data_IF_075974046081
#
_entry.id   IF_075974046081
#
_cell.length_a   1.000
_cell.length_b   1.000
_cell.length_c   1.000
_cell.angle_alpha   90.00
_cell.angle_beta   90.00
_cell.angle_gamma   90.00
#
_symmetry.space_group_name_H-M   'P 1'
#
loop_
_entity.id
_entity.type
_entity.pdbx_description
1 polymer ?
#
# COMPACT_ATOMS: atom_id res chain seq x y z
N UNK A 1 -94.88 -54.71 -40.70
CA UNK A 1 -93.80 -54.52 -41.77
C UNK A 1 -92.64 -53.98 -40.56
N UNK A 2 -91.50 -55.32 -40.61
CA UNK A 2 -90.50 -55.45 -38.91
C UNK A 2 -89.42 -54.42 -39.27
N UNK A 3 -89.17 -53.19 -38.29
CA UNK A 3 -88.12 -52.49 -37.82
C UNK A 3 -87.06 -53.17 -37.04
N UNK A 4 -85.79 -53.62 -38.10
CA UNK A 4 -84.50 -53.83 -37.49
C UNK A 4 -84.05 -53.32 -36.72
N UNK A 5 -84.03 -53.83 -35.66
CA UNK A 5 -82.86 -53.03 -34.52
C UNK A 5 -81.08 -53.24 -34.52
N UNK A 6 -80.91 -52.04 -34.01
CA UNK A 6 -79.50 -52.35 -34.59
C UNK A 6 -78.75 -52.18 -33.20
N UNK A 7 -77.55 -53.10 -33.26
CA UNK A 7 -77.35 -53.48 -31.60
C UNK A 7 -75.56 -52.38 -31.22
N UNK A 8 -76.35 -51.49 -29.99
CA UNK A 8 -74.64 -51.14 -29.74
C UNK A 8 -73.31 -51.32 -29.31
N UNK A 9 -72.56 -51.02 -30.36
CA UNK A 9 -71.36 -51.67 -29.89
C UNK A 9 -70.96 -50.78 -28.52
N UNK A 10 -70.50 -51.51 -27.16
CA UNK A 10 -70.22 -51.52 -26.05
C UNK A 10 -69.19 -50.57 -26.31
N UNK A 11 -68.33 -49.50 -25.55
CA UNK A 11 -66.77 -49.16 -25.79
C UNK A 11 -66.04 -49.54 -24.43
N UNK A 12 -65.12 -50.08 -24.65
CA UNK A 12 -64.36 -51.03 -23.68
C UNK A 12 -64.01 -50.09 -23.00
N UNK A 13 -64.19 -50.44 -21.59
CA UNK A 13 -64.15 -49.83 -20.22
C UNK A 13 -62.59 -49.68 -20.19
N UNK A 14 -61.50 -48.50 -20.02
CA UNK A 14 -59.90 -47.91 -19.70
C UNK A 14 -60.06 -48.71 -18.57
N UNK A 15 -59.22 -50.02 -17.87
CA UNK A 15 -58.50 -50.27 -17.01
C UNK A 15 -57.66 -49.05 -16.92
N UNK A 16 -57.91 -48.25 -15.34
CA UNK A 16 -57.44 -47.28 -14.77
C UNK A 16 -55.77 -48.75 -14.30
N UNK A 17 -54.68 -48.32 -14.57
CA UNK A 17 -53.64 -49.44 -14.10
C UNK A 17 -53.62 -48.38 -12.64
N UNK A 18 -53.42 -49.58 -11.34
CA UNK A 18 -53.17 -49.39 -10.67
C UNK A 18 -51.71 -48.55 -10.32
N UNK A 19 -51.77 -47.18 -9.32
CA UNK A 19 -50.76 -46.25 -8.88
C UNK A 19 -50.42 -46.92 -8.35
N UNK A 20 -48.72 -47.48 -8.21
CA UNK A 20 -48.10 -48.24 -7.07
C UNK A 20 -48.04 -46.79 -5.52
N UNK A 21 -48.34 -47.39 -4.57
CA UNK A 21 -48.38 -46.99 -3.42
C UNK A 21 -47.04 -45.64 -2.79
N UNK A 22 -46.86 -44.06 -2.92
CA UNK A 22 -45.94 -43.73 -3.14
C UNK A 22 -45.24 -44.13 -1.52
N UNK A 23 -44.33 -44.07 -1.54
CA UNK A 23 -43.70 -44.42 -0.18
C UNK A 23 -43.12 -43.66 0.43
N UNK A 24 -44.01 -43.13 1.27
CA UNK A 24 -43.12 -41.78 1.84
C UNK A 24 -42.30 -42.26 2.79
N UNK A 25 -40.85 -41.92 2.18
CA UNK A 25 -39.81 -41.87 2.97
C UNK A 25 -39.33 -40.92 4.02
N UNK A 26 -39.79 -40.53 5.22
CA UNK A 26 -40.11 -39.25 6.18
C UNK A 26 -38.45 -39.34 6.51
N UNK A 27 -37.79 -40.08 6.69
CA UNK A 27 -35.91 -40.17 6.87
C UNK A 27 -35.38 -39.55 5.73
N UNK A 28 -35.80 -39.67 4.64
CA UNK A 28 -34.84 -39.30 3.32
C UNK A 28 -35.18 -37.42 2.95
N UNK A 29 -36.65 -36.98 3.47
CA UNK A 29 -36.87 -36.42 3.69
C UNK A 29 -35.94 -34.97 4.65
N UNK A 30 -36.22 -35.70 6.32
CA UNK A 30 -35.60 -35.38 6.87
C UNK A 30 -34.05 -34.65 6.62
N UNK A 31 -33.30 -35.79 5.96
CA UNK A 31 -32.19 -36.00 5.45
C UNK A 31 -31.83 -34.56 4.52
N UNK A 32 -32.74 -34.48 3.45
CA UNK A 32 -32.82 -33.68 2.32
C UNK A 32 -32.61 -31.93 3.03
N UNK A 33 -33.79 -31.84 3.93
CA UNK A 33 -33.87 -30.78 5.25
C UNK A 33 -32.63 -30.07 5.70
N UNK A 34 -32.23 -31.21 6.37
CA UNK A 34 -30.88 -30.93 6.89
C UNK A 34 -30.01 -30.52 6.23
N UNK A 35 -30.03 -31.31 4.62
CA UNK A 35 -28.16 -30.73 4.40
C UNK A 35 -28.68 -29.29 3.26
N UNK A 36 -29.97 -29.23 3.35
CA UNK A 36 -30.11 -27.48 2.67
C UNK A 36 -30.06 -26.33 3.50
N UNK A 37 -30.44 -27.03 4.89
CA UNK A 37 -30.18 -25.86 5.96
C UNK A 37 -28.69 -26.12 6.63
N UNK A 38 -28.10 -27.56 6.56
CA UNK A 38 -26.66 -27.37 6.84
C UNK A 38 -25.61 -26.59 5.87
N UNK A 39 -26.54 -27.25 3.91
CA UNK A 39 -25.83 -26.11 3.58
C UNK A 39 -25.77 -24.54 3.01
N UNK A 40 -27.11 -23.86 3.37
CA UNK A 40 -27.27 -22.81 3.63
C UNK A 40 -26.55 -21.96 5.13
N UNK A 41 -26.52 -22.80 5.96
CA UNK A 41 -25.61 -22.18 7.19
C UNK A 41 -24.38 -21.96 6.62
N UNK A 42 -23.75 -22.89 6.17
CA UNK A 42 -22.10 -23.18 5.50
C UNK A 42 -22.13 -22.00 4.73
N UNK A 43 -22.72 -21.94 3.66
CA UNK A 43 -22.30 -20.55 2.49
C UNK A 43 -22.37 -19.14 3.23
N UNK A 44 -23.59 -19.13 4.29
CA UNK A 44 -23.90 -18.00 4.77
C UNK A 44 -22.42 -17.44 6.04
N UNK A 45 -22.00 -18.68 6.55
CA UNK A 45 -20.71 -18.44 7.42
C UNK A 45 -19.76 -18.72 6.79
N UNK A 46 -19.21 -18.94 5.18
CA UNK A 46 -18.30 -18.48 4.38
C UNK A 46 -18.05 -16.83 3.60
N UNK A 47 -19.64 -16.68 3.34
CA UNK A 47 -20.16 -15.25 2.84
C UNK A 47 -19.87 -14.10 4.21
N UNK A 48 -20.16 -14.36 5.19
CA UNK A 48 -19.56 -13.66 6.61
C UNK A 48 -18.09 -13.73 6.51
N UNK A 49 -17.66 -14.51 6.58
CA UNK A 49 -15.99 -14.60 7.01
C UNK A 49 -15.52 -14.06 5.34
N UNK A 50 -15.69 -14.13 4.24
CA UNK A 50 -15.16 -13.35 3.43
C UNK A 50 -15.85 -11.64 2.75
N UNK A 51 -16.51 -11.37 3.78
CA UNK A 51 -17.21 -10.29 3.56
C UNK A 51 -15.98 -9.03 4.99
N UNK A 52 -15.18 -9.71 5.53
CA UNK A 52 -14.56 -8.82 6.70
C UNK A 52 -13.25 -8.03 5.55
N UNK A 53 -13.88 -6.75 4.98
CA UNK A 53 -12.83 -5.66 4.69
C UNK A 53 -12.58 -4.75 5.72
N UNK A 54 -11.44 -4.68 6.14
CA UNK A 54 -11.06 -3.86 6.64
C UNK A 54 -10.44 -2.97 5.76
N UNK A 55 -10.15 -1.14 6.25
CA UNK A 55 -9.82 0.08 5.78
C UNK A 55 -8.39 0.29 6.07
N UNK A 56 -7.59 0.46 5.41
CA UNK A 56 -6.06 0.16 5.60
C UNK A 56 -5.52 1.64 4.54
N UNK A 57 -4.38 2.19 5.35
CA UNK A 57 -3.38 2.97 4.78
C UNK A 57 -2.61 2.79 3.68
N UNK A 58 -2.54 2.89 2.50
CA UNK A 58 -1.67 2.63 1.39
C UNK A 58 -0.70 3.77 1.30
N UNK A 59 0.43 3.60 0.53
CA UNK A 59 1.03 4.73 0.69
C UNK A 59 1.22 5.12 -1.12
N UNK A 60 1.08 6.16 -1.78
CA UNK A 60 0.59 6.79 -3.25
C UNK A 60 1.86 7.05 -3.79
N UNK A 61 2.70 7.82 -2.90
CA UNK A 61 4.40 8.46 -3.80
C UNK A 61 5.54 8.15 -2.24
N UNK A 62 6.24 7.95 -3.16
CA UNK A 62 7.62 7.34 -2.42
C UNK A 62 7.51 8.45 -1.38
N UNK A 63 7.86 7.76 0.10
CA UNK A 63 8.02 8.27 1.11
C UNK A 63 9.40 8.30 1.45
N UNK A 64 10.39 9.20 1.74
CA UNK A 64 11.86 8.77 2.14
C UNK A 64 12.16 8.87 3.46
N UNK A 65 13.01 7.96 4.31
CA UNK A 65 13.18 8.13 6.14
C UNK A 65 13.54 9.05 6.35
N UNK A 66 12.77 9.88 7.50
CA UNK A 66 12.66 10.87 8.38
C UNK A 66 11.56 11.82 7.59
N UNK A 67 10.96 11.77 6.66
CA UNK A 67 9.82 12.57 6.08
C UNK A 67 8.80 12.47 6.78
N UNK A 68 7.88 13.71 7.07
CA UNK A 68 6.49 13.25 7.13
C UNK A 68 5.92 13.06 6.02
N UNK A 69 4.43 11.86 6.64
CA UNK A 69 3.38 11.28 6.48
C UNK A 69 2.93 12.47 6.14
N UNK A 70 2.01 12.80 4.80
CA UNK A 70 0.94 14.11 4.80
C UNK A 70 -0.39 13.38 3.92
N UNK A 71 -1.84 13.80 3.74
CA UNK A 71 -2.47 13.91 3.12
C UNK A 71 -2.14 13.20 1.24
N UNK A 72 -1.08 13.73 0.81
CA UNK A 72 -1.04 13.70 -0.40
C UNK A 72 -0.51 11.98 -0.53
N UNK A 73 0.54 11.92 0.25
CA UNK A 73 1.07 10.78 0.53
C UNK A 73 0.45 9.02 0.88
N UNK A 74 -0.84 9.15 1.59
CA UNK A 74 -1.66 8.46 1.91
C UNK A 74 -3.05 8.07 1.35
N UNK A 75 -3.70 7.08 1.07
CA UNK A 75 -4.66 6.91 1.19
C UNK A 75 -5.69 5.53 1.53
N UNK A 76 -6.71 5.59 1.48
CA UNK A 76 -7.42 4.79 1.97
C UNK A 76 -7.62 3.35 0.81
N UNK A 77 -7.70 2.15 1.67
CA UNK A 77 -7.44 0.94 0.22
C UNK A 77 -8.28 -0.37 1.88
N UNK A 78 -9.16 -1.01 1.09
CA UNK A 78 -9.96 -1.98 1.56
C UNK A 78 -9.36 -3.19 1.04
N UNK A 79 -8.89 -4.23 2.16
CA UNK A 79 -8.40 -5.46 2.14
C UNK A 79 -8.92 -6.21 3.11
N UNK A 80 -8.84 -7.45 2.75
CA UNK A 80 -9.23 -8.48 3.42
C UNK A 80 -8.62 -8.72 5.20
N UNK A 81 -8.66 -8.93 5.62
CA UNK A 81 -8.25 -9.31 7.36
C UNK A 81 -7.54 -10.36 7.58
N UNK A 82 -6.40 -10.55 6.45
CA UNK A 82 -5.40 -11.91 6.79
C UNK A 82 -4.63 -12.09 7.88
N UNK A 83 -4.84 -11.32 8.78
CA UNK A 83 -4.12 -11.08 9.95
C UNK A 83 -2.31 -10.30 9.47
N UNK A 84 -2.79 -9.71 8.45
CA UNK A 84 -1.02 -9.37 7.66
C UNK A 84 -1.10 -7.48 9.25
N UNK A 85 0.00 -7.13 9.81
CA UNK A 85 0.36 -5.77 10.14
C UNK A 85 0.00 -4.92 8.90
N UNK A 86 -1.06 -3.94 9.64
CA UNK A 86 -1.81 -2.55 8.76
C UNK A 86 -1.71 -1.94 9.78
N UNK A 87 -2.17 -0.58 9.35
CA UNK A 87 -2.52 0.87 10.15
C UNK A 87 -3.76 0.73 9.67
N UNK A 88 -4.58 0.93 10.26
CA UNK A 88 -6.03 0.96 10.26
C UNK A 88 -6.35 2.83 9.75
N UNK A 89 -7.30 2.58 8.28
CA UNK A 89 -7.72 4.14 8.18
C UNK A 89 -7.96 5.26 9.11
N UNK A 90 -8.60 4.87 10.42
CA UNK A 90 -8.79 5.56 11.50
C UNK A 90 -8.08 6.37 12.48
N UNK A 91 -6.50 5.43 12.13
CA UNK A 91 -5.60 5.96 12.53
C UNK A 91 -5.08 7.30 11.87
N UNK A 92 -5.73 7.29 10.55
CA UNK A 92 -4.53 8.83 10.05
C UNK A 92 -4.48 9.80 10.49
N UNK A 93 -5.10 10.40 11.29
CA UNK A 93 -4.95 11.93 12.28
C UNK A 93 -3.22 11.30 13.14
N UNK A 94 -3.13 10.00 13.05
CA UNK A 94 -2.15 9.89 14.58
C UNK A 94 -1.42 9.60 12.97
N UNK A 95 -0.67 9.07 12.66
CA UNK A 95 -0.01 8.86 11.23
C UNK A 95 0.19 9.94 10.29
N UNK A 96 -0.40 11.06 10.30
CA UNK A 96 0.47 12.49 9.89
C UNK A 96 0.90 13.20 10.78
N UNK A 97 1.12 12.70 11.59
CA UNK A 97 1.91 13.29 13.09
C UNK A 97 3.38 12.63 12.92
N UNK A 98 3.51 11.79 12.52
CA UNK A 98 4.61 11.06 12.56
C UNK A 98 5.66 10.97 11.01
N UNK A 99 6.80 10.56 11.26
CA UNK A 99 7.48 10.38 10.27
C UNK A 99 8.15 9.06 9.47
N UNK A 100 8.23 8.96 8.24
CA UNK A 100 8.90 7.83 7.88
C UNK A 100 10.02 7.07 8.32
N UNK A 101 10.08 5.79 8.94
CA UNK A 101 11.23 5.44 10.06
C UNK A 101 12.04 4.85 8.63
N UNK A 102 11.57 4.23 7.73
CA UNK A 102 12.76 3.87 6.23
C UNK A 102 11.61 4.57 5.18
N UNK A 103 12.54 4.50 4.24
CA UNK A 103 12.18 4.69 2.97
C UNK A 103 11.13 3.60 2.38
N UNK A 104 9.54 4.09 2.31
CA UNK A 104 8.71 3.57 1.94
C UNK A 104 8.09 3.80 0.18
N UNK A 105 7.93 2.51 -0.58
CA UNK A 105 7.66 2.65 -1.97
C UNK A 105 6.16 3.05 -2.13
N UNK A 106 5.59 3.75 -3.48
CA UNK A 106 4.07 3.62 -3.58
C UNK A 106 3.77 2.02 -3.82
N UNK A 107 2.51 2.10 -3.58
CA UNK A 107 1.51 0.61 -3.38
C UNK A 107 1.57 -0.04 -1.78
N UNK A 108 2.54 0.35 -1.10
CA UNK A 108 2.99 -0.51 0.10
C UNK A 108 1.67 0.03 1.04
N UNK A 109 1.47 -0.90 1.90
CA UNK A 109 0.92 -0.67 3.32
C UNK A 109 1.20 -0.65 4.06
N UNK A 110 1.11 0.48 4.89
CA UNK A 110 1.33 1.17 6.63
C UNK A 110 1.45 0.51 7.26
N UNK A 111 2.60 -0.09 7.93
CA UNK A 111 2.84 -1.20 8.88
C UNK A 111 2.99 -0.40 10.24
N UNK A 112 2.70 -0.68 11.38
CA UNK A 112 2.90 0.14 12.91
C UNK A 112 4.28 -0.16 12.63
N UNK A 113 5.24 0.36 12.42
CA UNK A 113 6.69 -0.14 12.34
C UNK A 113 7.78 0.77 11.43
N UNK A 114 6.68 1.25 10.26
CA UNK A 114 7.48 2.30 9.95
C UNK A 114 6.65 3.99 9.92
N UNK A 115 5.90 4.02 11.07
CA UNK A 115 6.07 5.17 11.49
C UNK A 115 6.32 5.87 12.40
N UNK A 116 7.34 6.52 13.03
CA UNK A 116 7.80 7.12 14.09
C UNK A 116 7.90 8.38 14.57
N UNK A 117 7.48 8.62 16.06
CA UNK A 117 6.97 9.90 16.28
C UNK A 117 8.62 11.00 16.27
N UNK A 118 9.50 10.32 16.05
CA UNK A 118 10.59 11.57 15.68
C UNK A 118 11.08 11.00 15.07
N UNK A 119 11.43 11.79 13.96
CA UNK A 119 12.56 11.18 12.78
C UNK A 119 13.96 10.93 13.12
N UNK A 120 14.28 9.61 13.76
CA UNK A 120 15.75 8.99 13.70
C UNK A 120 16.35 9.86 13.09
N UNK A 121 16.24 10.39 11.15
CA UNK A 121 17.65 10.83 10.44
C UNK A 121 17.18 12.00 10.81
N UNK A 122 17.03 13.10 11.43
CA UNK A 122 16.53 14.26 11.90
C UNK A 122 16.52 14.56 13.60
N UNK A 123 17.41 13.80 14.13
CA UNK A 123 17.77 13.30 15.49
C UNK A 123 18.44 14.76 16.24
N UNK A 124 18.90 14.63 17.46
CA UNK A 124 19.61 15.63 18.34
C UNK A 124 21.34 15.47 17.20
N UNK A 125 21.94 16.45 16.89
CA UNK A 125 23.29 16.41 16.03
C UNK A 125 23.17 16.67 14.68
N UNK A 126 21.68 16.29 14.25
CA UNK A 126 21.38 16.67 13.01
C UNK A 126 21.07 17.75 12.33
N UNK A 127 21.15 18.34 11.15
CA UNK A 127 20.81 19.64 10.77
C UNK A 127 20.25 19.56 9.38
N UNK A 128 19.10 20.26 8.71
CA UNK A 128 18.14 20.08 7.28
C UNK A 128 19.23 20.99 6.63
N UNK A 129 19.81 20.86 5.86
CA UNK A 129 20.74 22.18 4.84
C UNK A 129 19.69 22.26 3.22
N UNK A 130 19.71 23.76 3.29
CA UNK A 130 19.07 23.47 1.40
C UNK A 130 20.13 23.72 0.64
N UNK A 131 20.31 23.10 -0.33
CA UNK A 131 21.47 23.50 -1.07
C UNK A 131 20.43 23.54 -3.05
N UNK A 132 20.95 24.75 -3.42
CA UNK A 132 20.78 25.18 -4.81
C UNK A 132 21.85 24.67 -5.68
N UNK A 133 21.54 23.74 -6.12
CA UNK A 133 22.34 22.57 -7.60
C UNK A 133 22.10 23.20 -8.65
N UNK A 134 23.17 23.48 -9.42
CA UNK A 134 23.43 23.74 -10.97
C UNK A 134 23.46 21.73 -11.82
N UNK A 135 22.69 22.19 -13.00
CA UNK A 135 22.69 20.95 -13.75
C UNK A 135 24.16 20.48 -13.64
N UNK A 136 24.42 18.97 -13.74
CA UNK A 136 25.55 18.59 -13.67
C UNK A 136 26.69 18.23 -11.62
N UNK A 137 26.17 19.07 -11.09
CA UNK A 137 26.21 18.77 -9.92
C UNK A 137 25.35 18.06 -8.74
N UNK A 138 24.47 17.55 -9.64
CA UNK A 138 23.62 16.63 -8.87
C UNK A 138 23.09 15.61 -9.89
N UNK A 139 22.72 13.93 -9.86
CA UNK A 139 22.69 12.98 -10.55
C UNK A 139 21.09 13.12 -10.92
N UNK A 140 20.96 12.71 -12.09
CA UNK A 140 19.90 12.89 -12.50
C UNK A 140 18.63 11.50 -11.82
N UNK A 141 17.37 11.88 -11.46
CA UNK A 141 16.55 10.59 -10.89
C UNK A 141 16.79 10.31 -9.26
N UNK A 142 17.57 11.65 -8.61
CA UNK A 142 17.66 12.01 -7.40
C UNK A 142 16.32 12.14 -7.14
N UNK A 143 15.71 10.79 -5.52
CA UNK A 143 14.58 10.60 -5.10
C UNK A 143 14.95 11.41 -3.60
N UNK A 144 13.64 11.21 -2.82
CA UNK A 144 13.73 11.78 -1.26
C UNK A 144 14.13 10.19 -0.72
N UNK A 145 14.51 10.13 0.73
CA UNK A 145 15.47 8.73 1.08
C UNK A 145 17.06 8.42 0.17
N UNK A 146 16.91 8.84 -1.07
CA UNK A 146 18.67 8.57 -1.44
C UNK A 146 19.53 9.01 -0.53
N UNK A 147 20.69 8.19 -0.44
CA UNK A 147 21.77 8.37 0.36
C UNK A 147 22.83 9.46 -0.67
N UNK A 148 23.49 10.34 -0.44
CA UNK A 148 24.34 11.17 -1.18
C UNK A 148 25.61 11.57 -0.27
N UNK A 149 27.00 11.50 -1.03
CA UNK A 149 28.15 12.26 -0.54
C UNK A 149 27.88 13.76 -0.83
N UNK A 150 28.04 14.66 -0.11
CA UNK A 150 28.47 16.16 -0.25
C UNK A 150 29.79 16.36 -0.64
N UNK A 151 30.10 17.07 -1.89
CA UNK A 151 31.41 17.24 -2.25
C UNK A 151 31.63 18.80 -2.57
N UNK A 152 32.81 19.62 -2.19
CA UNK A 152 32.85 20.41 -1.88
C UNK A 152 33.19 20.33 -3.33
N UNK A 153 33.05 20.99 -4.68
CA UNK A 153 33.69 21.26 -5.99
C UNK A 153 34.54 22.61 -6.04
N UNK A 154 35.60 22.38 -5.92
CA UNK A 154 36.64 23.40 -6.42
C UNK A 154 36.49 24.20 -7.61
N UNK A 155 36.23 25.39 -7.69
CA UNK A 155 36.25 26.23 -8.73
C UNK A 155 37.47 26.57 -9.54
N UNK A 156 37.36 26.48 -11.06
CA UNK A 156 38.24 26.49 -11.75
C UNK A 156 39.45 27.68 -11.43
N UNK A 157 39.20 28.86 -10.88
CA UNK A 157 39.98 29.57 -10.23
C UNK A 157 40.57 29.40 -8.90
N UNK A 158 40.15 28.62 -8.32
CA UNK A 158 41.03 28.04 -6.81
C UNK A 158 41.85 27.00 -6.88
N UNK A 159 42.75 26.86 -6.08
CA UNK A 159 43.63 25.90 -6.22
C UNK A 159 43.65 25.53 -4.97
N UNK A 160 42.17 25.31 -4.57
CA UNK A 160 41.76 24.27 -3.19
C UNK A 160 41.53 23.17 -4.03
N UNK A 161 41.67 21.71 -3.33
CA UNK A 161 40.99 20.22 -4.26
C UNK A 161 39.78 20.22 -3.72
N UNK A 162 39.09 19.05 -4.44
CA UNK A 162 37.83 19.11 -4.18
C UNK A 162 37.77 17.96 -2.84
N UNK A 163 37.09 18.13 -1.91
CA UNK A 163 37.14 17.65 -0.59
C UNK A 163 35.32 17.22 -0.46
N UNK A 164 35.33 15.79 0.04
CA UNK A 164 33.92 15.98 1.20
C UNK A 164 33.81 15.75 2.12
N UNK A 165 33.07 17.01 2.36
CA UNK A 165 32.40 17.58 3.13
C UNK A 165 31.59 16.46 4.22
N UNK A 166 30.55 16.02 3.52
CA UNK A 166 29.68 14.76 4.10
C UNK A 166 29.85 13.56 3.33
N UNK A 167 30.29 12.55 3.86
CA UNK A 167 30.70 11.08 3.51
C UNK A 167 29.19 10.20 3.04
N UNK A 168 27.69 10.62 3.96
CA UNK A 168 26.65 10.17 3.67
C UNK A 168 25.32 10.66 4.28
N UNK A 169 25.15 11.70 3.36
CA UNK A 169 23.85 12.84 3.60
C UNK A 169 22.91 11.74 2.87
N UNK A 170 21.60 11.83 3.85
CA UNK A 170 20.05 11.69 3.37
C UNK A 170 19.35 13.06 2.94
N UNK A 171 19.01 12.49 1.26
CA UNK A 171 17.92 13.58 0.58
C UNK A 171 16.58 13.58 1.25
N UNK A 172 16.47 14.86 1.79
CA UNK A 172 15.13 14.81 2.63
C UNK A 172 14.04 15.47 1.41
N UNK A 173 14.15 15.82 0.50
CA UNK A 173 13.45 16.54 -0.36
C UNK A 173 14.18 17.16 -1.56
N UNK A 174 13.38 16.28 -2.67
CA UNK A 174 14.22 17.40 -4.05
C UNK A 174 12.84 18.41 -4.89
N UNK A 175 13.12 19.52 -4.83
CA UNK A 175 12.24 20.74 -5.49
C UNK A 175 12.40 21.03 -7.30
N UNK A 176 12.14 21.42 -7.38
CA UNK A 176 12.80 21.80 -9.00
C UNK A 176 13.44 22.92 -9.43
N UNK A 177 14.33 22.91 -9.60
CA UNK A 177 16.07 23.86 -10.86
C UNK A 177 16.66 23.31 -9.71
N UNK A 178 16.91 21.94 -9.12
CA UNK A 178 18.11 21.59 -8.28
C UNK A 178 17.99 22.26 -6.91
N UNK A 179 16.93 22.65 -6.07
CA UNK A 179 17.06 22.35 -4.93
C UNK A 179 16.54 21.40 -4.12
N UNK A 180 17.69 21.35 -3.48
CA UNK A 180 17.83 19.72 -2.66
C UNK A 180 17.48 20.01 -1.35
N UNK A 181 17.13 19.44 -0.53
CA UNK A 181 17.47 19.70 1.17
C UNK A 181 18.13 18.33 1.33
N UNK A 182 18.85 18.24 2.66
CA UNK A 182 19.92 17.50 2.47
C UNK A 182 19.80 17.04 4.29
N UNK A 183 20.07 16.23 5.17
CA UNK A 183 20.27 15.91 6.20
C UNK A 183 22.02 15.42 6.20
N UNK A 184 22.30 16.87 7.05
CA UNK A 184 23.70 16.00 7.38
C UNK A 184 23.91 15.89 9.02
N UNK A 185 25.20 16.10 9.58
CA UNK A 185 25.96 16.31 10.86
C UNK A 185 25.60 17.75 11.09
N UNK A 186 25.33 18.05 12.31
CA UNK A 186 24.61 19.54 12.73
C UNK A 186 26.51 20.33 12.74
N UNK A 187 27.29 19.78 13.10
CA UNK A 187 28.71 19.85 12.96
C UNK A 187 29.58 20.71 11.31
N UNK A 188 28.86 19.62 10.61
CA UNK A 188 29.34 20.22 9.61
C UNK A 188 28.54 20.80 8.34
N UNK A 189 27.28 21.23 8.77
CA UNK A 189 26.36 21.85 8.50
C UNK A 189 26.67 23.71 8.47
N UNK A 190 27.60 24.23 8.77
CA UNK A 190 27.99 25.02 8.62
C UNK A 190 28.88 25.42 7.64
N UNK A 191 29.98 24.24 7.41
CA UNK A 191 30.68 24.48 6.36
C UNK A 191 30.01 24.29 5.18
N UNK A 192 29.09 23.42 4.78
CA UNK A 192 28.22 23.15 3.59
C UNK A 192 27.61 24.28 3.50
N UNK A 193 26.99 24.61 3.99
CA UNK A 193 25.60 26.11 3.76
C UNK A 193 26.86 27.17 3.23
N UNK A 194 28.26 27.30 4.00
CA UNK A 194 29.35 28.08 3.72
C UNK A 194 29.25 27.82 1.56
N UNK A 195 29.93 27.05 1.70
CA UNK A 195 30.07 26.61 -0.03
C UNK A 195 29.36 26.42 -0.91
N UNK A 196 27.93 26.10 -0.10
CA UNK A 196 26.58 26.05 -0.65
C UNK A 196 26.03 27.39 -1.23
N UNK A 197 26.24 28.80 -0.69
CA UNK A 197 26.23 29.65 -0.96
C UNK A 197 27.23 30.71 -1.82
N UNK A 198 28.25 29.88 -1.96
CA UNK A 198 29.28 30.09 -3.07
C UNK A 198 28.73 29.41 -4.29
N UNK A 199 28.01 28.43 -4.38
CA UNK A 199 27.30 27.65 -5.56
C UNK A 199 28.74 26.53 -5.78
N UNK A 200 29.80 26.13 -4.91
CA UNK A 200 30.86 25.10 -4.61
C UNK A 200 30.53 24.18 -4.02
N UNK A 201 28.70 23.25 -4.04
CA UNK A 201 28.71 22.47 -3.82
C UNK A 201 28.29 21.36 -4.93
N UNK A 202 28.78 20.21 -5.33
CA UNK A 202 27.70 18.71 -5.58
C UNK A 202 27.46 17.64 -4.95
N UNK A 203 26.85 17.01 -5.61
CA UNK A 203 26.63 15.32 -4.82
C UNK A 203 26.59 14.40 -5.76
N UNK A 204 27.12 13.10 -5.02
CA UNK A 204 27.41 12.23 -5.60
C UNK A 204 26.30 11.17 -5.13
N UNK A 205 25.58 10.32 -5.36
CA UNK A 205 24.56 9.40 -5.24
C UNK A 205 25.44 8.36 -4.59
N UNK A 206 25.04 7.85 -3.65
CA UNK A 206 26.04 6.46 -3.30
C UNK A 206 25.09 5.01 -3.42
N UNK A 207 25.71 4.63 -3.96
CA UNK A 207 25.10 2.60 -4.53
C UNK A 207 24.48 2.27 -3.06
N UNK A 208 23.38 1.44 -2.99
CA UNK A 208 22.56 0.63 -2.15
C UNK A 208 22.38 1.18 -1.14
N UNK A 209 21.78 2.81 -1.18
CA UNK A 209 20.91 2.83 0.28
C UNK A 209 19.22 3.08 0.01
N UNK A 210 18.83 2.26 -0.63
CA UNK A 210 17.23 2.27 -0.73
C UNK A 210 16.86 1.53 0.20
#
# INVERSE_FOLDING_TARGET
>A
MRTAEKPGLSAPASRKLPVPPRERKPALAALAVLLILGGALATTLLVLRSGDRVSAIRITQQVGAGQPFTDRVIEEVQIADTGVDYVAWSQRQRVLQTFAAVTILPGTLLTSDMGVTASRELGPGKAKVGLALKPGQYPAGLEPGDRVQVIHAAGRTTQQESQVLAQSALVNSVGDKGLITVIVDASTSPEIVGYASAGEIAVAELPGAR
#
